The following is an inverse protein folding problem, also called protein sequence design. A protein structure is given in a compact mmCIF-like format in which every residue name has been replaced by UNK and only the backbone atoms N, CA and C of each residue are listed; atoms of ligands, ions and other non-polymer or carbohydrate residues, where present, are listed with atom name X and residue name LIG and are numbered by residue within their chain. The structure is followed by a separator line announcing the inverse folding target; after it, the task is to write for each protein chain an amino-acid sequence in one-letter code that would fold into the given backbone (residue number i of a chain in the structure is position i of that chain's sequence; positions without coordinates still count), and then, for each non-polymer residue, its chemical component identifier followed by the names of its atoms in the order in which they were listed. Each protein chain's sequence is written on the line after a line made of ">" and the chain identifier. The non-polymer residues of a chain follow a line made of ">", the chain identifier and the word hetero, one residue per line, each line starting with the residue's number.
data_IF_212682224190
#
_entry.id   IF_212682224190
#
_cell.length_a   1.000
_cell.length_b   1.000
_cell.length_c   1.000
_cell.angle_alpha   90.00
_cell.angle_beta   90.00
_cell.angle_gamma   90.00
#
_symmetry.space_group_name_H-M   'P 1'
#
loop_
_entity.id
_entity.type
_entity.pdbx_description
1 polymer ?
#
# COMPACT_ATOMS: atom_id res chain seq x y z
N UNK A 1 -42.59 -6.14 -8.51
CA UNK A 1 -41.73 -8.10 -8.98
C UNK A 1 -40.14 -7.02 -7.94
N UNK A 2 -39.73 -7.48 -7.11
CA UNK A 2 -38.53 -7.16 -6.15
C UNK A 2 -37.22 -7.87 -6.83
N UNK A 3 -36.51 -8.08 -7.35
CA UNK A 3 -35.48 -9.04 -7.46
C UNK A 3 -34.51 -8.29 -6.49
N UNK A 4 -34.25 -9.13 -5.37
CA UNK A 4 -33.09 -8.62 -4.04
C UNK A 4 -32.15 -9.79 -4.53
N UNK A 5 -31.08 -8.64 -4.79
CA UNK A 5 -29.48 -9.01 -4.99
C UNK A 5 -28.40 -9.96 -3.49
N UNK A 6 -29.29 -11.08 -3.44
CA UNK A 6 -28.36 -11.71 -1.99
C UNK A 6 -27.24 -11.99 -2.26
N UNK A 7 -26.47 -11.13 -1.34
CA UNK A 7 -25.26 -11.00 -1.34
C UNK A 7 -24.73 -12.16 -0.93
N UNK A 8 -23.83 -12.84 -1.29
CA UNK A 8 -23.43 -14.35 -1.30
C UNK A 8 -22.24 -14.00 0.23
N UNK A 9 -22.82 -14.03 1.41
CA UNK A 9 -21.95 -14.75 2.64
C UNK A 9 -21.13 -15.54 2.34
N UNK A 10 -20.17 -15.21 2.37
CA UNK A 10 -18.68 -16.46 2.37
C UNK A 10 -19.22 -17.25 3.70
N UNK A 11 -19.42 -18.53 3.33
CA UNK A 11 -19.53 -19.68 4.31
C UNK A 11 -18.72 -19.66 5.85
N UNK A 12 -19.22 -19.00 6.67
CA UNK A 12 -18.70 -18.60 7.88
C UNK A 12 -18.40 -20.20 8.74
N UNK A 13 -19.18 -20.87 8.78
CA UNK A 13 -18.89 -22.16 9.03
C UNK A 13 -18.22 -23.05 8.33
N UNK A 14 -16.94 -22.43 7.46
CA UNK A 14 -16.09 -23.49 6.51
C UNK A 14 -14.41 -22.85 6.99
N UNK A 15 -14.37 -21.48 8.05
CA UNK A 15 -13.33 -20.79 8.48
C UNK A 15 -12.66 -21.71 9.51
N UNK A 16 -11.29 -22.27 9.33
CA UNK A 16 -10.52 -22.90 10.56
C UNK A 16 -9.74 -21.59 11.08
N UNK A 17 -9.94 -21.40 12.54
CA UNK A 17 -9.41 -20.74 13.04
C UNK A 17 -7.99 -20.75 12.61
N UNK A 18 -6.99 -19.71 13.89
CA UNK A 18 -5.49 -19.94 13.40
C UNK A 18 -5.22 -20.65 14.80
N UNK A 19 -4.40 -21.04 14.95
CA UNK A 19 -3.92 -21.97 15.46
C UNK A 19 -3.62 -21.15 16.80
N UNK A 20 -3.94 -21.26 18.41
CA UNK A 20 -3.00 -20.12 19.19
C UNK A 20 -2.06 -20.56 19.32
N UNK A 21 -0.92 -19.75 19.43
CA UNK A 21 0.15 -20.00 19.58
C UNK A 21 1.30 -20.39 18.24
N UNK A 22 0.80 -20.29 17.09
CA UNK A 22 0.86 -20.38 15.49
C UNK A 22 0.93 -19.17 14.57
N UNK A 23 2.02 -18.62 13.96
CA UNK A 23 1.36 -17.79 13.36
C UNK A 23 0.66 -18.04 12.13
N UNK A 24 -0.15 -17.02 11.46
CA UNK A 24 -1.15 -16.97 10.31
C UNK A 24 -0.41 -17.44 8.89
N UNK A 25 1.13 -16.74 9.21
CA UNK A 25 2.14 -16.71 8.18
C UNK A 25 3.80 -17.77 9.18
N UNK A 26 3.15 -19.02 9.05
CA UNK A 26 4.18 -20.00 9.42
C UNK A 26 5.53 -20.04 8.58
N UNK A 27 5.68 -19.41 7.29
CA UNK A 27 6.99 -19.44 6.56
C UNK A 27 7.27 -17.73 6.56
N UNK A 28 6.90 -17.21 7.08
CA UNK A 28 7.79 -16.41 7.90
C UNK A 28 7.61 -14.53 6.39
N UNK A 29 8.16 -14.32 6.65
CA UNK A 29 9.26 -13.22 5.49
C UNK A 29 9.65 -14.11 4.14
N UNK A 30 9.33 -13.67 2.95
CA UNK A 30 9.85 -14.13 1.99
C UNK A 30 11.22 -14.16 1.99
N UNK A 31 11.95 -15.06 1.82
CA UNK A 31 13.93 -15.69 1.56
C UNK A 31 14.40 -13.94 0.91
N UNK A 32 15.21 -13.58 2.05
CA UNK A 32 15.97 -12.57 0.75
C UNK A 32 16.37 -12.75 -0.38
N UNK A 33 16.14 -11.70 -1.71
CA UNK A 33 17.01 -11.68 -2.83
C UNK A 33 16.08 -12.00 -4.23
N UNK A 34 14.63 -12.48 -3.60
CA UNK A 34 13.60 -12.93 -4.35
C UNK A 34 12.71 -12.45 -4.57
N UNK A 35 12.51 -11.09 -3.50
CA UNK A 35 11.46 -9.86 -3.71
C UNK A 35 11.46 -8.36 -4.52
N UNK A 36 10.98 -8.14 -5.26
CA UNK A 36 11.12 -6.78 -6.30
C UNK A 36 11.80 -5.73 -5.19
N UNK A 37 10.92 -5.08 -4.31
CA UNK A 37 11.78 -4.11 -3.36
C UNK A 37 13.17 -4.21 -2.82
N UNK A 38 13.08 -5.45 -2.67
CA UNK A 38 14.91 -6.00 -2.72
C UNK A 38 16.06 -6.31 -3.71
N UNK A 39 15.61 -6.41 -4.83
CA UNK A 39 16.59 -6.29 -6.21
C UNK A 39 16.29 -5.03 -6.67
N UNK A 40 15.62 -4.26 -6.72
CA UNK A 40 15.49 -2.80 -6.65
C UNK A 40 16.29 -2.38 -5.89
N UNK A 41 16.00 -1.90 -4.55
CA UNK A 41 17.30 -1.31 -3.64
C UNK A 41 18.77 -1.64 -4.21
N UNK A 42 19.10 -3.10 -4.43
CA UNK A 42 20.31 -3.72 -4.78
C UNK A 42 20.53 -2.99 -6.47
N UNK A 43 19.59 -2.55 -7.22
CA UNK A 43 20.07 -2.35 -8.46
C UNK A 43 20.25 -0.96 -8.06
N UNK A 44 19.39 -0.08 -7.38
CA UNK A 44 19.63 1.22 -7.25
C UNK A 44 20.43 1.59 -6.45
N UNK A 45 21.16 1.12 -5.32
CA UNK A 45 22.91 1.32 -4.61
C UNK A 45 23.55 1.13 -5.70
N UNK A 46 23.85 0.24 -7.02
CA UNK A 46 25.05 -0.10 -7.93
C UNK A 46 25.65 1.58 -8.36
N UNK A 47 26.33 1.82 -8.00
CA UNK A 47 27.56 3.05 -9.00
C UNK A 47 27.32 2.92 -10.69
N UNK A 48 26.78 3.58 -11.23
CA UNK A 48 27.05 4.34 -12.79
C UNK A 48 28.46 4.51 -12.79
N UNK A 49 28.60 4.45 -14.13
CA UNK A 49 30.06 4.52 -15.23
C UNK A 49 30.26 6.10 -14.54
N UNK A 50 30.10 6.72 -14.09
CA UNK A 50 29.86 8.40 -13.21
C UNK A 50 30.34 8.56 -11.87
N UNK A 51 30.33 6.74 -11.27
CA UNK A 51 30.54 7.02 -9.87
C UNK A 51 29.78 7.56 -8.58
N UNK A 52 28.32 7.56 -9.41
CA UNK A 52 27.00 7.98 -8.52
C UNK A 52 26.02 6.82 -8.89
N UNK A 53 25.46 6.72 -7.66
CA UNK A 53 24.54 6.04 -7.86
C UNK A 53 23.18 5.96 -8.59
N UNK A 54 22.60 4.62 -8.72
CA UNK A 54 21.60 5.43 -9.89
C UNK A 54 20.66 5.99 -8.91
N UNK A 55 20.42 5.79 -7.84
CA UNK A 55 19.57 6.10 -7.15
C UNK A 55 18.96 7.57 -7.47
N UNK A 56 20.71 8.22 -6.94
CA UNK A 56 20.57 9.75 -7.29
C UNK A 56 20.52 10.22 -8.36
N UNK A 57 21.01 9.68 -10.07
CA UNK A 57 20.59 9.77 -10.97
C UNK A 57 19.08 9.92 -11.41
N UNK A 58 18.47 8.84 -10.50
CA UNK A 58 16.95 8.70 -10.47
C UNK A 58 16.00 10.16 -10.01
N UNK A 59 16.55 10.37 -9.18
CA UNK A 59 16.40 11.74 -8.27
C UNK A 59 16.64 13.22 -9.06
N UNK A 60 17.87 12.95 -9.33
CA UNK A 60 18.52 14.17 -10.18
C UNK A 60 17.67 14.59 -11.33
N UNK A 61 17.04 13.15 -12.03
CA UNK A 61 16.08 13.64 -12.93
C UNK A 61 14.99 14.08 -12.32
N UNK A 62 13.84 13.23 -11.49
CA UNK A 62 12.69 13.76 -10.72
C UNK A 62 13.14 15.42 -10.57
N UNK A 63 13.83 15.39 -9.87
CA UNK A 63 14.68 17.16 -9.60
C UNK A 63 14.42 18.39 -10.99
N UNK A 64 15.08 17.97 -11.89
CA UNK A 64 14.84 18.61 -13.54
C UNK A 64 13.49 18.89 -13.87
N UNK A 65 12.67 17.37 -13.92
CA UNK A 65 11.50 17.80 -14.15
C UNK A 65 10.54 18.57 -13.59
N UNK A 66 10.75 18.68 -12.00
CA UNK A 66 9.98 19.52 -11.42
C UNK A 66 10.80 20.92 -11.82
N UNK A 67 11.81 21.16 -12.32
CA UNK A 67 12.45 22.63 -12.67
C UNK A 67 11.86 22.94 -14.03
N UNK A 68 11.63 22.20 -14.96
CA UNK A 68 10.60 22.24 -16.16
C UNK A 68 9.24 22.12 -15.67
N UNK A 69 8.31 22.17 -14.61
CA UNK A 69 7.37 21.95 -14.18
C UNK A 69 5.96 21.15 -14.24
N UNK A 70 7.04 20.25 -14.59
CA UNK A 70 6.13 18.57 -14.28
C UNK A 70 5.25 18.82 -12.73
N UNK A 71 3.94 18.64 -12.75
CA UNK A 71 3.50 18.79 -11.72
C UNK A 71 3.51 17.49 -10.79
N UNK A 72 3.91 16.31 -11.24
CA UNK A 72 3.91 15.00 -10.56
C UNK A 72 4.95 15.01 -9.87
N UNK A 73 6.29 15.14 -9.72
CA UNK A 73 7.68 15.38 -9.77
C UNK A 73 7.27 16.57 -9.05
N UNK A 74 7.10 17.74 -9.04
CA UNK A 74 6.70 18.97 -7.88
C UNK A 74 6.37 18.36 -6.62
N UNK A 75 5.09 17.18 -6.90
CA UNK A 75 4.56 17.33 -5.76
C UNK A 75 4.88 15.78 -5.15
N UNK A 76 5.81 14.95 -6.00
CA UNK A 76 6.78 13.90 -5.40
C UNK A 76 7.62 14.38 -4.40
N UNK A 77 8.37 15.76 -4.54
CA UNK A 77 9.32 16.47 -3.73
C UNK A 77 9.05 16.61 -2.58
N UNK A 78 7.25 18.00 -2.67
CA UNK A 78 7.03 18.41 -1.88
C UNK A 78 6.24 17.05 -1.03
N UNK A 79 5.31 16.07 -1.34
CA UNK A 79 5.16 15.07 -0.21
C UNK A 79 6.63 14.27 0.61
N UNK A 80 7.78 14.49 0.17
CA UNK A 80 8.62 13.55 0.80
C UNK A 80 9.68 14.79 1.66
N UNK A 81 9.55 16.30 1.53
CA UNK A 81 10.03 17.31 2.11
C UNK A 81 8.91 17.66 3.49
N UNK A 82 8.07 18.03 3.24
CA UNK A 82 6.89 18.40 3.96
C UNK A 82 6.18 17.64 4.19
N UNK A 83 6.00 15.71 4.19
CA UNK A 83 5.10 15.37 4.19
C UNK A 83 3.78 15.58 3.20
N UNK A 84 2.76 14.34 3.94
CA UNK A 84 1.86 14.64 2.97
C UNK A 84 0.40 14.75 3.94
N UNK A 85 -1.04 15.12 3.38
CA UNK A 85 -1.59 15.72 4.77
C UNK A 85 -2.49 14.67 5.00
N UNK A 86 -2.91 14.42 6.15
CA UNK A 86 -3.81 12.82 6.49
C UNK A 86 -4.87 13.34 5.85
N UNK A 87 -5.00 11.96 5.26
CA UNK A 87 -6.40 11.93 4.12
C UNK A 87 -7.46 11.13 5.59
N UNK A 88 -8.29 12.57 5.19
CA UNK A 88 -10.09 12.27 6.39
C UNK A 88 -10.62 11.10 4.91
N UNK A 89 -11.18 10.39 5.58
CA UNK A 89 -12.09 9.61 4.72
C UNK A 89 -13.21 9.75 5.43
N UNK A 90 -14.34 10.52 4.80
CA UNK A 90 -15.77 10.56 5.25
C UNK A 90 -16.73 9.41 5.02
N UNK A 91 -16.74 8.44 5.44
CA UNK A 91 -17.67 7.14 4.41
C UNK A 91 -19.03 7.51 5.46
N UNK A 92 -20.08 8.03 4.44
CA UNK A 92 -21.81 7.74 4.88
C UNK A 92 -22.35 6.62 4.98
N UNK A 93 -22.89 5.97 6.18
CA UNK A 93 -23.53 4.56 5.71
C UNK A 93 -24.72 5.39 5.83
N UNK A 94 -25.30 5.01 4.74
CA UNK A 94 -26.69 5.32 4.32
C UNK A 94 -28.05 3.63 4.84
N UNK A 95 -27.27 2.48 5.11
CA UNK A 95 -27.82 1.75 5.87
C UNK A 95 -26.40 0.90 6.56
N UNK A 96 -27.29 0.39 7.73
CA UNK A 96 -26.16 -0.53 8.94
C UNK A 96 -25.31 -1.49 8.12
N UNK A 97 -24.37 -2.08 7.94
CA UNK A 97 -23.87 -3.01 7.59
C UNK A 97 -24.52 -3.97 8.15
N UNK A 98 -25.10 -5.34 7.66
CA UNK A 98 -26.33 -6.41 7.57
C UNK A 98 -24.81 -7.30 9.31
N UNK A 99 -25.65 -7.60 10.80
CA UNK A 99 -25.05 -7.85 11.67
C UNK A 99 -24.26 -6.58 12.72
N UNK A 100 -24.34 -5.63 12.07
CA UNK A 100 -24.16 -4.32 13.40
C UNK A 100 -25.98 -4.29 13.90
N UNK A 101 -26.00 -4.10 14.98
CA UNK A 101 -27.36 -3.44 16.05
C UNK A 101 -27.02 -2.32 16.41
N UNK A 102 -28.36 -1.34 16.39
CA UNK A 102 -28.13 -0.19 17.26
C UNK A 102 -27.96 -0.43 18.54
N UNK A 103 -28.53 -1.25 19.21
CA UNK A 103 -28.25 -2.02 20.94
C UNK A 103 -26.68 -1.89 20.95
N UNK A 104 -26.55 -0.64 22.04
CA UNK A 104 -25.16 -1.19 22.55
C UNK A 104 -25.40 -1.55 23.70
N UNK A 105 -24.16 -2.77 24.32
CA UNK A 105 -23.98 -3.80 25.48
C UNK A 105 -24.24 -2.37 26.39
#
# INVERSE_FOLDING_TARGET
>A
MSDTTKKQRGNIDNLKPFKKGQSGNPKGRPKKGKCIPEILRKITAEKGDNGVTKLNLILNNVVNEAIKGDTWSIQFIADRMEGKPAQVIQQTIEELPSGFTTERI
#
